data_IF_646609647507
#
_entry.id   IF_646609647507
#
_cell.length_a   1.000
_cell.length_b   1.000
_cell.length_c   1.000
_cell.angle_alpha   90.00
_cell.angle_beta   90.00
_cell.angle_gamma   90.00
#
_symmetry.space_group_name_H-M   'P 1'
#
loop_
_entity.id
_entity.type
_entity.pdbx_description
1 polymer ?
#
# COMPACT_ATOMS: atom_id res chain seq x y z
N UNK A 1 -20.31 19.83 11.53
CA UNK A 1 -21.77 19.07 12.06
C UNK A 1 -21.11 17.66 12.97
N UNK A 2 -21.75 17.88 14.59
CA UNK A 2 -21.93 16.89 15.35
C UNK A 2 -23.07 16.38 15.01
N UNK A 3 -23.05 14.82 14.79
CA UNK A 3 -23.99 13.36 14.81
C UNK A 3 -24.22 13.14 16.40
N UNK A 4 -24.94 13.56 16.66
CA UNK A 4 -25.43 12.62 18.29
C UNK A 4 -26.78 12.20 18.06
N UNK A 5 -26.74 10.74 17.84
CA UNK A 5 -27.98 9.63 18.28
C UNK A 5 -28.66 10.23 19.66
N UNK A 6 -29.90 10.60 18.81
CA UNK A 6 -30.79 11.38 20.40
C UNK A 6 -31.38 10.00 20.88
N UNK A 7 -30.98 8.49 20.32
CA UNK A 7 -31.39 7.36 20.75
C UNK A 7 -31.05 6.49 21.57
N UNK A 8 -29.43 7.62 21.70
CA UNK A 8 -28.19 6.53 22.89
C UNK A 8 -27.46 7.55 24.04
N UNK A 9 -28.98 7.47 24.93
CA UNK A 9 -27.93 8.03 26.15
C UNK A 9 -27.13 9.27 26.24
N UNK A 10 -27.00 10.08 25.18
CA UNK A 10 -25.34 10.70 25.34
C UNK A 10 -24.34 9.91 25.42
N UNK A 11 -24.42 9.09 24.64
CA UNK A 11 -22.83 8.20 24.73
C UNK A 11 -22.47 8.48 23.18
N UNK A 12 -21.46 9.13 23.14
CA UNK A 12 -20.91 9.42 21.35
C UNK A 12 -20.76 8.14 20.54
N UNK A 13 -21.64 8.18 19.90
CA UNK A 13 -21.27 7.12 18.24
C UNK A 13 -19.71 7.67 17.79
N UNK A 14 -19.71 8.58 17.17
CA UNK A 14 -18.52 9.02 16.91
C UNK A 14 -17.25 10.07 17.68
N UNK A 15 -16.14 9.11 17.52
CA UNK A 15 -15.01 10.15 17.82
C UNK A 15 -14.38 10.73 16.97
N UNK A 16 -13.99 12.07 16.96
CA UNK A 16 -13.06 13.04 16.41
C UNK A 16 -11.70 12.75 16.25
N UNK A 17 -10.92 12.19 15.54
CA UNK A 17 -9.57 12.23 15.64
C UNK A 17 -8.92 13.02 14.24
N UNK A 18 -8.19 14.28 14.97
CA UNK A 18 -7.60 14.97 13.68
C UNK A 18 -6.17 13.75 13.24
N UNK A 19 -6.04 14.24 11.58
CA UNK A 19 -5.25 13.84 11.10
C UNK A 19 -4.14 14.94 11.59
N UNK A 20 -2.68 14.93 12.14
CA UNK A 20 -1.94 15.81 11.90
C UNK A 20 -1.50 16.28 10.92
N UNK A 21 -1.09 15.86 9.77
CA UNK A 21 -1.08 15.87 8.45
C UNK A 21 -1.46 15.65 7.12
N UNK A 22 -1.71 16.52 5.95
CA UNK A 22 -2.22 16.88 5.30
C UNK A 22 -3.02 18.05 4.75
N UNK A 23 -4.21 18.58 5.41
CA UNK A 23 -4.22 19.93 5.62
C UNK A 23 -5.43 20.10 6.82
N UNK A 24 -5.02 19.71 8.18
CA UNK A 24 -5.36 19.41 9.64
C UNK A 24 -6.95 19.08 9.87
N UNK A 25 -7.31 18.36 8.81
CA UNK A 25 -8.87 17.94 8.73
C UNK A 25 -9.17 16.84 10.17
N UNK A 26 -10.43 17.13 10.47
CA UNK A 26 -10.67 16.34 11.92
C UNK A 26 -11.45 14.85 10.78
N UNK A 27 -10.71 14.00 11.28
CA UNK A 27 -11.45 12.38 10.38
C UNK A 27 -12.57 12.15 11.70
N UNK A 28 -14.13 11.54 11.29
CA UNK A 28 -15.15 11.50 12.46
C UNK A 28 -14.49 9.59 11.98
N UNK A 29 -14.20 9.22 13.14
CA UNK A 29 -14.17 7.53 13.59
C UNK A 29 -15.16 6.99 14.57
N UNK A 30 -15.55 5.72 14.03
CA UNK A 30 -16.37 5.10 15.36
C UNK A 30 -15.68 5.13 16.48
N UNK A 31 -16.51 5.32 17.75
CA UNK A 31 -16.47 5.16 18.93
C UNK A 31 -15.60 4.02 19.15
N UNK A 32 -15.50 3.34 19.01
CA UNK A 32 -14.34 1.31 19.27
C UNK A 32 -13.33 1.90 18.52
N UNK A 33 -12.86 2.47 17.50
CA UNK A 33 -11.65 2.43 16.78
C UNK A 33 -10.84 3.02 17.85
N UNK A 34 -9.75 2.00 17.89
CA UNK A 34 -8.31 2.30 18.27
C UNK A 34 -6.99 2.24 17.40
N UNK A 35 -6.67 2.94 16.85
CA UNK A 35 -5.65 3.80 15.76
C UNK A 35 -4.50 2.71 16.61
N UNK A 36 -3.41 1.77 15.44
CA UNK A 36 -2.74 1.24 15.76
C UNK A 36 -1.28 1.91 16.34
N UNK A 37 -0.60 1.67 17.67
CA UNK A 37 0.20 2.58 18.21
C UNK A 37 2.03 2.27 17.06
N UNK A 38 1.90 1.48 16.45
CA UNK A 38 3.01 0.94 15.28
C UNK A 38 1.76 0.44 14.22
N UNK A 39 1.55 1.14 13.39
CA UNK A 39 0.80 0.85 12.05
C UNK A 39 1.96 0.05 11.41
N UNK A 40 3.15 0.18 10.74
CA UNK A 40 4.11 -0.27 10.44
C UNK A 40 4.28 -2.13 10.41
N UNK A 41 3.74 -2.42 11.90
CA UNK A 41 4.18 -4.16 12.50
C UNK A 41 2.46 -4.75 11.82
N UNK A 42 1.37 -3.72 11.78
CA UNK A 42 0.07 -4.27 11.53
C UNK A 42 -0.29 -4.11 9.64
N UNK A 43 0.13 -2.58 9.36
CA UNK A 43 -0.21 -2.21 7.94
C UNK A 43 0.62 -3.50 6.85
N UNK A 44 0.95 -4.08 7.15
CA UNK A 44 1.63 -5.19 5.88
C UNK A 44 0.62 -6.28 5.35
N UNK A 45 -0.10 -6.38 4.26
CA UNK A 45 -1.56 -6.61 3.66
C UNK A 45 -1.90 -6.21 2.53
N UNK A 46 -2.73 -6.86 1.75
CA UNK A 46 -3.90 -6.18 0.59
C UNK A 46 -5.23 -6.02 1.80
N UNK A 47 -4.91 -4.62 0.96
CA UNK A 47 -6.12 -3.56 1.12
C UNK A 47 -6.98 -3.41 0.27
N UNK A 48 -7.97 -2.70 0.35
CA UNK A 48 -9.19 -2.71 -0.87
C UNK A 48 -9.93 -1.19 -0.14
N UNK A 49 -8.91 -0.14 -0.80
CA UNK A 49 -9.58 1.41 -0.13
C UNK A 49 -10.68 1.64 -1.15
N UNK A 50 -11.74 3.02 -0.67
CA UNK A 50 -12.96 2.95 -1.03
C UNK A 50 -13.10 4.41 -0.52
N UNK A 51 -13.10 5.35 -1.31
CA UNK A 51 -12.97 6.84 -1.24
C UNK A 51 -13.99 7.16 -1.86
N UNK A 52 -14.29 8.80 -1.30
CA UNK A 52 -16.01 9.25 -1.57
C UNK A 52 -15.19 10.64 -2.07
N UNK A 53 -15.25 11.24 -3.00
CA UNK A 53 -15.28 12.79 -3.53
C UNK A 53 -16.44 13.37 -3.01
N UNK A 54 -16.06 14.51 -1.87
CA UNK A 54 -17.05 15.22 -1.26
C UNK A 54 -18.05 15.92 -2.21
N UNK A 55 -17.26 16.73 -3.33
CA UNK A 55 -18.03 17.30 -4.07
C UNK A 55 -18.88 16.89 -5.36
N UNK A 56 -18.30 15.33 -4.86
CA UNK A 56 -19.23 14.48 -6.61
C UNK A 56 -19.87 13.39 -5.85
N UNK A 57 -20.97 13.35 -4.62
CA UNK A 57 -21.85 12.55 -4.09
C UNK A 57 -22.72 11.14 -5.89
N UNK A 58 -22.75 12.04 -6.28
CA UNK A 58 -23.36 11.37 -7.73
C UNK A 58 -22.31 10.20 -8.59
N UNK A 59 -20.80 10.33 -7.77
CA UNK A 59 -19.90 9.48 -8.95
C UNK A 59 -19.86 8.14 -7.75
N UNK A 60 -20.00 7.23 -8.54
CA UNK A 60 -19.27 6.29 -7.85
C UNK A 60 -18.06 6.04 -7.16
N UNK A 61 -17.93 5.03 -5.83
CA UNK A 61 -16.72 5.09 -4.75
C UNK A 61 -15.21 4.86 -6.16
N UNK A 62 -14.13 5.65 -5.69
CA UNK A 62 -12.80 4.71 -6.62
C UNK A 62 -12.57 3.96 -5.74
N UNK A 63 -12.35 2.63 -6.28
CA UNK A 63 -12.14 1.38 -5.22
C UNK A 63 -10.43 1.42 -5.96
N UNK A 64 -9.50 1.01 -5.18
CA UNK A 64 -8.17 0.57 -5.17
C UNK A 64 -8.09 -0.32 -4.00
N UNK A 65 -7.47 -1.68 -5.37
CA UNK A 65 -6.93 -2.66 -4.27
C UNK A 65 -4.72 -2.21 -4.06
N UNK A 66 -4.38 -2.21 -2.94
CA UNK A 66 -3.16 -2.21 -2.96
C UNK A 66 -2.27 -3.20 -2.05
N UNK A 67 -1.24 -4.02 -1.98
CA UNK A 67 -0.58 -4.34 -1.63
C UNK A 67 0.89 -3.60 -0.70
N UNK A 68 0.74 -3.64 0.44
CA UNK A 68 1.74 -3.18 1.10
C UNK A 68 2.38 -3.97 1.67
N UNK A 69 3.84 -4.14 0.92
CA UNK A 69 5.36 -4.93 1.51
C UNK A 69 5.88 -4.31 2.78
N UNK A 70 6.58 -5.05 3.81
CA UNK A 70 7.53 -5.04 5.08
C UNK A 70 8.45 -3.87 4.45
N UNK A 71 9.09 -4.32 3.29
CA UNK A 71 10.21 -3.19 2.87
C UNK A 71 9.74 -1.64 2.45
N UNK A 72 8.31 -1.34 2.71
CA UNK A 72 7.89 0.32 2.68
C UNK A 72 7.55 0.14 0.88
N UNK A 73 7.12 -0.89 0.26
CA UNK A 73 6.99 -0.97 -0.94
C UNK A 73 5.65 -1.30 -1.58
N UNK A 74 4.93 -0.58 -2.48
CA UNK A 74 3.58 -1.15 -2.87
C UNK A 74 3.27 -1.60 -4.17
N UNK A 75 3.08 -3.40 -4.19
CA UNK A 75 2.85 -4.39 -5.46
C UNK A 75 1.63 -2.68 -6.65
N UNK A 76 2.45 -2.89 -7.66
CA UNK A 76 1.78 -2.07 -8.77
C UNK A 76 2.90 -0.86 -8.56
N UNK A 77 3.75 -0.56 -8.03
CA UNK A 77 4.20 0.92 -8.32
C UNK A 77 3.62 2.03 -6.60
N UNK A 78 5.10 3.08 -6.48
CA UNK A 78 4.68 3.54 -4.91
C UNK A 78 5.25 2.98 -3.90
N UNK A 79 5.21 4.03 -2.73
CA UNK A 79 5.77 3.59 -1.27
C UNK A 79 4.84 3.72 0.15
N UNK A 80 5.37 2.76 0.96
CA UNK A 80 4.44 3.43 2.17
C UNK A 80 5.73 3.58 3.51
N UNK A 81 4.95 4.53 4.56
CA UNK A 81 5.48 3.91 5.78
C UNK A 81 4.67 4.45 6.82
N UNK A 82 4.94 4.32 8.01
CA UNK A 82 4.32 5.06 9.06
C UNK A 82 5.03 6.23 9.95
N UNK A 83 4.35 6.67 10.88
CA UNK A 83 4.81 7.98 11.41
C UNK A 83 3.48 7.95 12.96
N UNK A 84 4.08 7.34 13.85
CA UNK A 84 3.33 7.55 15.03
C UNK A 84 1.55 6.63 14.58
N UNK A 85 0.48 7.29 14.47
CA UNK A 85 -0.43 6.48 14.46
C UNK A 85 -1.05 6.33 13.12
N UNK A 86 -0.06 6.79 12.19
CA UNK A 86 -0.76 7.17 10.45
C UNK A 86 0.56 6.52 9.70
N UNK A 87 -0.48 5.82 8.71
CA UNK A 87 -0.01 5.10 7.54
C UNK A 87 -0.08 6.10 6.77
N UNK A 88 1.25 6.46 5.59
CA UNK A 88 0.81 7.18 5.01
C UNK A 88 1.70 5.95 3.44
N UNK A 89 0.26 6.16 2.39
CA UNK A 89 1.00 5.88 1.27
C UNK A 89 0.88 6.54 -0.55
N UNK A 90 1.94 6.52 -0.68
CA UNK A 90 2.22 7.36 -1.75
C UNK A 90 2.26 7.08 -3.05
N UNK A 91 2.52 7.55 -4.08
CA UNK A 91 2.76 7.52 -5.93
C UNK A 91 2.62 6.21 -6.35
N UNK A 92 1.13 5.66 -5.62
CA UNK A 92 0.45 4.70 -6.17
C UNK A 92 -0.12 4.93 -7.69
N UNK A 93 0.38 4.35 -8.93
CA UNK A 93 -0.44 4.51 -10.10
C UNK A 93 -2.25 3.73 -10.07
N UNK A 94 -3.03 4.93 -10.65
CA UNK A 94 -4.04 4.37 -10.43
C UNK A 94 -4.47 4.57 -11.76
N UNK A 95 -5.54 4.01 -12.83
CA UNK A 95 -6.13 4.14 -13.09
C UNK A 95 -7.64 4.67 -13.36
N UNK A 96 -7.78 5.89 -13.70
CA UNK A 96 -8.76 6.72 -13.53
C UNK A 96 -9.89 6.24 -14.27
N UNK A 97 -10.90 6.39 -14.67
CA UNK A 97 -12.12 6.30 -14.94
C UNK A 97 -12.01 6.76 -16.78
N UNK A 98 -11.29 7.78 -17.01
CA UNK A 98 -10.70 8.43 -18.21
C UNK A 98 -9.95 7.47 -19.01
N UNK A 99 -9.62 6.41 -18.35
CA UNK A 99 -8.35 5.64 -18.62
C UNK A 99 -6.89 5.96 -18.58
N UNK A 100 -6.84 7.28 -17.61
CA UNK A 100 -5.57 7.95 -17.62
C UNK A 100 -4.90 7.32 -16.48
N UNK A 101 -3.38 7.21 -16.50
CA UNK A 101 -3.08 6.66 -14.81
C UNK A 101 -2.89 8.15 -13.91
N UNK A 102 -3.20 8.36 -12.61
CA UNK A 102 -2.68 9.23 -11.89
C UNK A 102 -2.04 8.81 -10.56
N UNK A 103 -1.36 9.55 -10.23
CA UNK A 103 -0.37 8.89 -9.13
C UNK A 103 -1.17 9.45 -7.75
N UNK A 104 -1.54 8.58 -6.99
CA UNK A 104 -2.13 8.89 -5.92
C UNK A 104 -1.52 8.36 -4.43
N UNK A 105 -2.23 9.87 -3.44
CA UNK A 105 -1.28 9.60 -1.82
C UNK A 105 -2.94 9.51 -1.13
N UNK A 106 -2.15 8.88 -0.50
CA UNK A 106 -3.55 8.33 1.28
C UNK A 106 -2.96 8.53 2.67
N UNK A 107 -3.54 9.23 3.44
CA UNK A 107 -3.08 8.44 4.71
C UNK A 107 -4.22 8.40 5.80
N UNK A 108 -3.96 7.80 6.42
CA UNK A 108 -4.80 6.82 7.22
C UNK A 108 -4.31 6.81 8.64
N UNK A 109 -5.42 6.13 9.59
CA UNK A 109 -5.37 5.71 10.84
C UNK A 109 -5.97 4.05 10.38
N UNK A 110 -4.46 3.25 11.24
CA UNK A 110 -4.82 1.36 10.65
C UNK A 110 -5.19 1.20 12.23
N UNK A 111 -6.07 0.70 12.04
CA UNK A 111 -6.68 -0.85 13.24
C UNK A 111 -6.48 -1.57 12.33
N UNK A 112 -6.24 -2.99 13.12
CA UNK A 112 -5.79 -4.55 12.61
C UNK A 112 -6.16 -4.57 11.00
N UNK A 113 -7.70 -4.48 11.13
CA UNK A 113 -8.26 -4.52 9.71
C UNK A 113 -8.74 -3.64 8.79
N UNK A 114 -8.39 -2.77 9.51
CA UNK A 114 -9.39 -1.22 9.12
C UNK A 114 -8.89 -0.19 9.30
N UNK A 115 -8.82 0.55 8.01
CA UNK A 115 -8.12 1.96 7.81
C UNK A 115 -8.85 2.82 7.75
N UNK A 116 -8.48 3.71 8.46
CA UNK A 116 -9.84 5.20 7.81
C UNK A 116 -8.75 6.56 8.10
N UNK A 117 -9.59 7.00 6.64
CA UNK A 117 -8.61 8.73 6.33
C UNK A 117 -8.87 9.27 5.11
N UNK A 118 -7.67 10.03 4.05
CA UNK A 118 -7.88 10.87 3.46
C UNK A 118 -6.86 10.42 2.03
N UNK A 119 -7.46 10.89 1.07
CA UNK A 119 -6.64 10.87 0.22
C UNK A 119 -6.48 12.53 -0.58
N UNK A 120 -5.40 12.55 -1.44
CA UNK A 120 -5.05 13.59 -2.00
C UNK A 120 -6.06 14.59 -2.73
N UNK A 121 -7.20 14.20 -2.81
CA UNK A 121 -8.24 14.68 -3.17
C UNK A 121 -8.88 15.30 -2.18
N UNK A 122 -9.16 15.30 -0.91
CA UNK A 122 -9.27 15.33 0.48
C UNK A 122 -10.54 14.24 0.48
N UNK A 123 -10.92 13.54 -0.70
CA UNK A 123 -11.68 12.48 -0.20
C UNK A 123 -11.50 11.56 1.35
N UNK A 124 -12.91 11.37 1.67
CA UNK A 124 -12.60 10.55 2.66
C UNK A 124 -12.43 9.53 2.00
N UNK A 125 -11.59 8.54 3.19
CA UNK A 125 -11.33 6.88 2.58
C UNK A 125 -11.43 5.66 3.68
N UNK A 126 -12.02 4.59 3.53
CA UNK A 126 -12.39 3.35 4.18
C UNK A 126 -11.47 2.29 3.59
N UNK A 127 -10.70 1.89 3.51
CA UNK A 127 -9.76 0.82 3.60
C UNK A 127 -10.18 -0.55 4.56
N UNK A 128 -9.85 -1.73 3.96
CA UNK A 128 -10.59 -2.91 4.76
C UNK A 128 -9.40 -3.62 4.11
N UNK A 129 -8.61 -4.59 5.01
CA UNK A 129 -7.43 -5.56 4.54
C UNK A 129 -8.13 -6.79 4.53
N UNK A 130 -8.02 -7.29 3.16
CA UNK A 130 -8.75 -8.00 2.49
C UNK A 130 -7.90 -9.61 2.26
N UNK A 131 -6.03 -9.28 2.82
CA UNK A 131 -5.74 -10.30 2.71
C UNK A 131 -4.08 -10.33 2.93
N UNK A 132 -3.21 -11.31 3.02
CA UNK A 132 -1.94 -11.09 3.55
C UNK A 132 -1.32 -10.53 2.66
N UNK A 133 -0.07 -9.75 3.17
CA UNK A 133 0.91 -9.29 1.80
C UNK A 133 1.77 -10.57 1.22
N UNK A 134 1.46 -10.43 -0.36
CA UNK A 134 2.76 -11.28 -1.46
C UNK A 134 4.18 -11.20 -0.81
N UNK A 135 4.15 -12.78 -0.65
CA UNK A 135 5.55 -12.86 -0.30
C UNK A 135 6.65 -12.16 -1.40
N UNK A 136 7.68 -11.18 -0.81
CA UNK A 136 8.70 -10.66 -1.95
C UNK A 136 9.35 -11.73 -2.08
N UNK A 137 9.22 -11.70 -3.31
CA UNK A 137 10.36 -12.65 -4.59
C UNK A 137 11.53 -12.02 -4.58
N UNK A 138 12.42 -12.48 -3.64
CA UNK A 138 13.79 -12.09 -3.99
C UNK A 138 14.36 -12.09 -5.19
N UNK A 139 14.61 -11.36 -6.21
CA UNK A 139 15.46 -11.27 -7.29
C UNK A 139 15.83 -12.53 -7.56
N UNK A 140 15.97 -13.48 -8.57
CA UNK A 140 16.63 -14.64 -9.33
C UNK A 140 18.24 -13.90 -8.85
N UNK A 141 18.95 -14.21 -7.80
CA UNK A 141 20.55 -14.16 -8.11
C UNK A 141 21.02 -13.97 -9.07
N UNK A 142 22.02 -13.18 -9.65
CA UNK A 142 23.10 -13.10 -10.91
C UNK A 142 23.39 -14.32 -11.12
N UNK A 143 23.44 -14.49 -12.49
CA UNK A 143 24.25 -15.74 -13.06
C UNK A 143 25.65 -15.78 -12.69
N UNK A 144 26.09 -16.67 -11.62
CA UNK A 144 27.39 -16.39 -11.59
C UNK A 144 28.31 -16.01 -12.73
N UNK A 145 28.87 -14.77 -13.11
CA UNK A 145 29.63 -14.86 -13.87
C UNK A 145 30.73 -15.52 -14.58
N UNK A 146 30.57 -16.11 -15.83
CA UNK A 146 31.30 -17.26 -16.35
C UNK A 146 32.53 -17.03 -16.49
N UNK A 147 32.99 -18.32 -15.79
CA UNK A 147 34.14 -17.95 -15.14
C UNK A 147 35.24 -18.10 -16.70
N UNK A 148 36.52 -17.99 -16.60
CA UNK A 148 37.18 -17.56 -17.62
C UNK A 148 37.14 -19.05 -18.23
N UNK A 149 37.06 -19.45 -19.56
CA UNK A 149 37.36 -20.12 -20.66
C UNK A 149 38.52 -20.92 -20.50
N UNK A 150 39.24 -21.88 -19.82
CA UNK A 150 40.32 -22.27 -20.16
C UNK A 150 40.43 -22.96 -21.15
N UNK A 151 41.24 -22.00 -22.48
CA UNK A 151 41.04 -22.72 -23.50
C UNK A 151 42.31 -24.32 -23.84
N UNK A 152 41.15 -25.27 -24.02
CA UNK A 152 41.44 -26.58 -23.86
C UNK A 152 42.64 -26.55 -25.24
N UNK A 153 44.09 -26.80 -24.90
CA UNK A 153 45.27 -26.73 -25.52
C UNK A 153 44.82 -28.38 -26.46
N UNK A 154 44.98 -27.88 -27.52
CA UNK A 154 45.20 -29.14 -28.83
C UNK A 154 46.08 -30.10 -28.66
N UNK A 155 45.52 -30.93 -28.47
CA UNK A 155 46.56 -32.22 -28.42
C UNK A 155 47.21 -32.39 -29.62
N UNK A 156 48.37 -32.85 -30.12
CA UNK A 156 49.01 -33.25 -31.29
C UNK A 156 48.63 -34.25 -31.73
N UNK A 157 47.95 -34.26 -33.16
CA UNK A 157 47.92 -35.49 -33.60
C UNK A 157 49.04 -36.51 -34.16
N UNK A 158 48.96 -37.51 -33.84
CA UNK A 158 50.13 -38.62 -33.94
C UNK A 158 50.20 -39.04 -35.05
N UNK A 159 51.39 -38.62 -36.60
CA UNK A 159 51.23 -39.34 -37.78
C UNK A 159 50.45 -41.07 -38.14
N UNK A 160 49.69 -41.54 -38.69
CA UNK A 160 49.51 -42.67 -38.78
C UNK A 160 51.10 -43.22 -39.73
N UNK A 161 51.68 -44.15 -39.11
CA UNK A 161 52.92 -44.70 -40.34
C UNK A 161 51.55 -46.22 -40.94
N UNK A 162 51.88 -46.07 -42.21
CA UNK A 162 51.64 -47.31 -43.05
C UNK A 162 52.90 -48.14 -43.16
N UNK A 163 52.30 -49.89 -42.81
CA UNK A 163 53.36 -50.83 -42.79
C UNK A 163 52.07 -52.07 -42.96
#
# INVERSE_FOLDING_TARGET
HHYYDAASDGTPTLGITALADLDGWPLGVDAGFAPAPDPAATAPGVWHLTGYAEDLPAHAPDDVTVALRRDGTVDGGGTWWADGSVLEIRDVPVETFDGTTQLRRWRLLVDDDLALGRDDRTATVRAERIGSAPPVVAAPAPSPAAGPIDNVTTAPVAPRFTG
#
